data_IF_208648208529
#
_entry.id   IF_208648208529
#
_cell.length_a   1.000
_cell.length_b   1.000
_cell.length_c   1.000
_cell.angle_alpha   90.00
_cell.angle_beta   90.00
_cell.angle_gamma   90.00
#
_symmetry.space_group_name_H-M   'P 1'
#
loop_
_entity.id
_entity.type
_entity.pdbx_description
1 polymer ?
#
# COMPACT_ATOMS: atom_id res chain seq x y z
N UNK A 1 -6.31 -2.52 1.26
CA UNK A 1 -5.47 -1.67 1.40
C UNK A 1 -5.34 -0.69 2.02
N UNK A 2 -6.47 0.15 2.15
CA UNK A 2 -7.13 1.32 3.00
C UNK A 2 -7.14 1.44 4.72
N UNK A 3 -7.70 0.33 4.65
CA UNK A 3 -7.99 0.05 6.51
C UNK A 3 -6.57 -0.09 7.29
N UNK A 4 -5.80 -1.27 6.02
CA UNK A 4 -4.39 -1.75 6.73
C UNK A 4 -3.43 -0.22 7.20
N UNK A 5 -3.68 0.83 6.24
CA UNK A 5 -2.85 2.14 6.49
C UNK A 5 -3.22 2.80 7.50
N UNK A 6 -4.28 2.77 7.21
CA UNK A 6 -5.78 3.80 8.94
C UNK A 6 -4.84 2.77 10.07
N UNK A 7 -4.92 1.83 9.91
CA UNK A 7 -4.80 0.55 11.53
C UNK A 7 -3.14 0.97 12.05
N UNK A 8 -2.77 2.05 11.18
CA UNK A 8 -0.97 2.46 11.29
C UNK A 8 -1.08 3.85 11.17
N UNK A 9 -1.99 4.24 11.48
CA UNK A 9 -2.21 5.65 11.72
C UNK A 9 -1.14 6.46 10.48
N UNK A 10 -1.17 5.82 9.09
CA UNK A 10 -0.49 6.89 8.25
C UNK A 10 -0.78 7.56 7.00
N UNK A 11 -0.73 8.68 7.05
CA UNK A 11 -1.30 9.28 6.01
C UNK A 11 -0.89 8.30 4.07
N UNK A 12 -1.60 8.82 3.27
CA UNK A 12 -1.48 8.48 2.02
C UNK A 12 -0.34 8.78 1.48
N UNK A 13 0.08 9.49 2.12
CA UNK A 13 1.47 10.73 1.70
C UNK A 13 2.76 10.19 2.84
N UNK A 14 2.33 9.64 3.96
CA UNK A 14 3.37 8.52 4.86
C UNK A 14 3.65 7.55 4.30
N UNK A 15 2.75 6.77 3.95
CA UNK A 15 3.14 5.93 3.27
C UNK A 15 3.07 5.52 1.89
N UNK A 16 3.23 6.47 0.63
CA UNK A 16 3.53 6.76 -0.30
C UNK A 16 5.17 6.57 -0.16
N UNK A 17 5.48 7.68 1.05
CA UNK A 17 7.22 8.06 1.36
C UNK A 17 7.52 6.98 1.72
N UNK A 18 7.43 5.74 2.83
CA UNK A 18 7.48 4.93 2.95
C UNK A 18 7.89 3.63 2.52
N UNK A 19 7.04 4.03 0.95
CA UNK A 19 7.08 2.55 0.07
C UNK A 19 8.01 2.95 -0.85
N UNK A 20 8.22 4.19 -0.96
CA UNK A 20 9.14 4.83 -1.96
C UNK A 20 8.23 5.06 -3.12
N UNK A 21 6.97 5.12 -3.67
CA UNK A 21 5.49 5.13 -4.36
C UNK A 21 5.62 6.42 -4.78
N UNK A 22 4.94 6.96 -5.52
CA UNK A 22 3.79 8.43 -5.92
C UNK A 22 2.50 8.12 -4.80
N UNK A 23 2.40 9.24 -4.68
CA UNK A 23 1.50 9.10 -3.56
C UNK A 23 -0.24 8.94 -4.51
N UNK A 24 -0.06 9.42 -5.91
CA UNK A 24 -1.16 8.49 -6.72
C UNK A 24 -1.20 7.33 -6.88
N UNK A 25 -0.08 6.76 -6.96
CA UNK A 25 -0.12 5.13 -7.19
C UNK A 25 -0.95 4.62 -5.66
N UNK A 26 -0.73 5.10 -4.78
CA UNK A 26 -1.42 4.98 -3.28
C UNK A 26 -2.75 5.03 -3.24
N UNK A 27 -3.53 5.87 -3.70
CA UNK A 27 -4.98 6.83 -3.82
C UNK A 27 -5.40 5.44 -4.89
N UNK A 28 -4.61 5.62 -6.12
CA UNK A 28 -5.21 4.09 -6.97
C UNK A 28 -5.33 2.46 -6.76
N UNK A 29 -4.46 2.51 -5.70
CA UNK A 29 -4.47 0.93 -5.36
C UNK A 29 -5.42 0.88 -4.54
N UNK A 30 -5.72 2.25 -3.36
CA UNK A 30 -7.18 1.97 -2.25
C UNK A 30 -8.06 2.03 -2.98
N UNK A 31 -8.29 2.54 -4.35
CA UNK A 31 -9.56 2.37 -5.32
C UNK A 31 -9.69 1.02 -6.06
N UNK A 32 -8.53 0.37 -5.71
CA UNK A 32 -8.90 -0.79 -6.95
C UNK A 32 -8.57 -0.37 -8.31
N UNK A 33 -8.65 0.69 -8.98
CA UNK A 33 -8.21 1.16 -10.46
C UNK A 33 -7.02 0.74 -10.81
N UNK A 34 -6.19 0.05 -10.29
CA UNK A 34 -4.77 -0.78 -11.36
C UNK A 34 -4.53 -1.88 -10.44
N UNK A 35 -4.44 -2.84 -10.40
CA UNK A 35 -3.61 -4.19 -10.13
C UNK A 35 -1.91 -3.51 -9.95
N UNK A 36 -1.65 -3.37 -8.76
CA UNK A 36 -0.21 -3.47 -8.28
C UNK A 36 0.89 -4.43 -8.92
N UNK A 37 1.99 -3.66 -9.04
CA UNK A 37 3.12 -5.23 -9.92
C UNK A 37 3.70 -5.81 -8.35
N UNK A 38 3.95 -6.80 -8.51
CA UNK A 38 4.75 -8.35 -7.71
C UNK A 38 5.42 -6.89 -6.72
N UNK A 39 6.56 -6.37 -7.54
CA UNK A 39 7.80 -5.33 -7.00
C UNK A 39 6.81 -4.12 -6.00
N UNK A 40 5.47 -3.72 -6.09
CA UNK A 40 4.93 -2.25 -5.56
C UNK A 40 3.78 -3.24 -4.15
N UNK A 41 3.97 -4.52 -4.45
CA UNK A 41 3.28 -5.41 -3.19
C UNK A 41 4.05 -5.71 -2.31
N UNK A 42 5.16 -5.85 -3.03
CA UNK A 42 6.51 -6.17 -1.95
C UNK A 42 6.65 -4.59 -1.31
N UNK A 43 6.88 -3.83 -1.57
CA UNK A 43 7.12 -2.06 -1.15
C UNK A 43 5.70 -1.93 -0.73
N UNK A 44 4.85 -2.08 -0.79
CA UNK A 44 3.63 -1.97 0.28
C UNK A 44 3.57 -2.85 1.59
N UNK A 45 4.13 -4.08 1.21
CA UNK A 45 3.96 -4.94 2.60
C UNK A 45 5.04 -4.21 3.87
N UNK A 46 6.20 -4.17 2.71
CA UNK A 46 7.17 -3.27 3.71
C UNK A 46 7.01 -2.37 4.02
N UNK A 47 6.10 -0.70 3.40
CA UNK A 47 5.97 0.54 4.12
C UNK A 47 4.77 0.26 5.19
N UNK A 48 3.90 -0.77 5.27
CA UNK A 48 3.08 -1.28 5.80
C UNK A 48 3.47 -2.32 7.15
N UNK A 49 4.93 -2.86 6.82
CA UNK A 49 5.19 -3.75 8.17
C UNK A 49 4.37 -4.93 8.35
N UNK A 50 3.62 -5.54 6.75
CA UNK A 50 2.89 -6.83 6.82
C UNK A 50 3.27 -7.73 6.02
N UNK A 51 3.02 -9.15 5.82
CA UNK A 51 3.16 -9.93 4.94
C UNK A 51 2.49 -9.87 3.80
N UNK A 52 3.18 -9.51 2.42
CA UNK A 52 2.56 -9.63 1.01
C UNK A 52 1.25 -10.27 0.65
N UNK A 53 1.44 -11.46 1.56
CA UNK A 53 -0.01 -12.50 1.58
C UNK A 53 -1.57 -11.75 2.16
N UNK A 54 -0.95 -10.62 3.07
CA UNK A 54 -2.24 -9.61 3.81
C UNK A 54 -3.09 -8.87 2.65
N UNK A 55 -2.30 -8.73 1.95
CA UNK A 55 -2.41 -7.36 0.55
C UNK A 55 -3.15 -8.13 -0.23
N UNK A 56 -2.91 -9.21 -0.51
CA UNK A 56 -3.48 -10.67 -1.58
C UNK A 56 -4.79 -11.15 -1.13
N UNK A 57 -5.20 -11.27 0.29
CA UNK A 57 -6.65 -11.41 0.82
C UNK A 57 -7.75 -10.18 0.76
N UNK A 58 -7.98 -10.55 -0.56
CA UNK A 58 -9.55 -10.18 -0.78
C UNK A 58 -10.69 -10.68 -0.74
#
# INVERSE_FOLDING_TARGET
MRRLRESRNLTQEALAFRCEVARSQVIRFEQGERSPTLSTILALAKGLGVEPKKLLDF
#
